data_IF_460464937230
#
_entry.id   IF_460464937230
#
_cell.length_a   1.000
_cell.length_b   1.000
_cell.length_c   1.000
_cell.angle_alpha   90.00
_cell.angle_beta   90.00
_cell.angle_gamma   90.00
#
_symmetry.space_group_name_H-M   'P 1'
#
loop_
_entity.id
_entity.type
_entity.pdbx_description
1 polymer ?
#
# COMPACT_ATOMS: atom_id res chain seq x y z
N UNK A 1 -0.67 16.25 11.30
CA UNK A 1 -0.54 14.64 11.65
C UNK A 1 0.81 13.94 10.47
N UNK A 2 1.90 13.53 11.63
CA UNK A 2 2.55 12.82 11.51
C UNK A 2 2.93 11.36 10.68
N UNK A 3 3.75 11.48 9.57
CA UNK A 3 3.41 10.62 8.12
C UNK A 3 4.16 8.70 9.38
N UNK A 4 3.46 7.96 9.71
CA UNK A 4 3.53 6.89 10.30
C UNK A 4 4.82 5.88 10.34
N UNK A 5 5.09 6.42 8.92
CA UNK A 5 6.59 5.47 8.47
C UNK A 5 7.58 6.43 8.38
N UNK A 6 7.90 7.77 7.89
CA UNK A 6 8.68 8.74 8.47
C UNK A 6 9.12 9.92 9.27
N UNK A 7 7.91 10.03 9.86
CA UNK A 7 7.62 10.92 11.08
C UNK A 7 7.00 12.11 10.63
N UNK A 8 7.36 12.74 9.15
CA UNK A 8 7.18 14.16 8.80
C UNK A 8 5.68 14.72 9.11
N UNK A 9 5.73 15.91 9.01
CA UNK A 9 4.21 16.66 9.44
C UNK A 9 3.74 16.68 8.28
N UNK A 10 2.72 16.04 7.38
CA UNK A 10 2.60 16.36 5.99
C UNK A 10 1.27 15.98 5.90
N UNK A 11 0.21 16.21 4.82
CA UNK A 11 -0.79 15.57 4.60
C UNK A 11 -0.64 13.98 4.31
N UNK A 12 -1.85 13.12 5.38
CA UNK A 12 -1.65 11.72 5.52
C UNK A 12 -2.83 11.32 4.30
N UNK A 13 -2.64 10.13 3.40
CA UNK A 13 -3.83 9.27 3.19
C UNK A 13 -3.78 8.04 3.49
N UNK A 14 -4.91 7.81 4.11
CA UNK A 14 -5.47 6.68 4.84
C UNK A 14 -5.43 5.35 3.43
N UNK A 15 -4.36 4.45 3.92
CA UNK A 15 -4.64 3.00 3.16
C UNK A 15 -4.76 2.04 3.79
N UNK A 16 -5.30 0.84 3.51
CA UNK A 16 -6.40 -0.01 3.98
C UNK A 16 -5.27 -1.11 3.55
N UNK A 17 -4.45 -2.31 4.27
CA UNK A 17 -3.81 -3.12 3.75
C UNK A 17 -3.70 -4.59 4.60
N UNK A 18 -4.02 -5.61 4.06
CA UNK A 18 -5.02 -6.81 4.79
C UNK A 18 -5.66 -6.29 6.15
N UNK A 19 -6.25 -5.81 6.23
CA UNK A 19 -6.98 -5.29 7.39
C UNK A 19 -6.14 -4.39 8.32
N UNK A 20 -4.97 -3.89 7.87
CA UNK A 20 -4.31 -2.75 8.61
C UNK A 20 -4.55 -1.04 7.89
N UNK A 21 -4.24 -0.56 8.66
CA UNK A 21 -4.66 1.42 8.38
C UNK A 21 -3.69 1.68 8.30
N UNK A 22 -2.79 2.12 7.70
CA UNK A 22 -1.73 3.51 7.63
C UNK A 22 -1.91 4.47 6.91
N UNK A 23 -1.31 5.68 7.78
CA UNK A 23 -1.52 6.90 7.32
C UNK A 23 -0.42 7.53 6.70
N UNK A 24 -0.22 7.65 5.70
CA UNK A 24 0.86 7.39 5.16
C UNK A 24 1.56 9.16 4.34
N UNK A 25 2.34 9.48 3.85
CA UNK A 25 2.37 10.99 3.15
C UNK A 25 2.75 10.04 1.90
N UNK A 26 2.37 11.12 0.58
CA UNK A 26 2.31 11.18 -0.72
C UNK A 26 3.82 10.16 -0.81
N UNK A 27 5.00 11.03 -0.73
CA UNK A 27 6.46 10.85 -0.83
C UNK A 27 6.52 9.07 -0.46
N UNK A 28 5.67 8.97 0.59
CA UNK A 28 6.04 7.36 1.22
C UNK A 28 5.26 6.46 0.57
N UNK A 29 3.89 7.17 0.17
CA UNK A 29 2.92 6.24 -0.71
C UNK A 29 3.74 5.53 -2.10
N UNK A 30 4.46 6.87 -2.57
CA UNK A 30 4.94 6.35 -4.27
C UNK A 30 6.06 5.65 -4.08
N UNK A 31 7.14 5.92 -2.98
CA UNK A 31 7.73 4.61 -3.26
C UNK A 31 7.18 3.34 -2.67
N UNK A 32 6.28 3.34 -2.29
CA UNK A 32 5.19 1.93 -1.64
C UNK A 32 5.07 1.31 -3.34
N UNK A 33 4.45 2.18 -4.24
CA UNK A 33 3.51 2.04 -5.19
C UNK A 33 4.61 1.51 -6.29
N UNK A 34 6.04 1.97 -6.20
CA UNK A 34 6.85 1.67 -6.71
C UNK A 34 7.28 0.23 -6.88
N UNK A 35 7.01 -0.21 -5.38
CA UNK A 35 7.76 -1.99 -5.09
C UNK A 35 6.67 -2.21 -5.53
N UNK A 36 5.30 -2.01 -5.19
CA UNK A 36 3.97 -3.25 -5.25
C UNK A 36 3.85 -3.21 -6.67
N UNK A 37 3.97 -2.52 -8.26
CA UNK A 37 4.09 -2.58 -9.42
C UNK A 37 4.71 -3.25 -9.36
N UNK A 38 6.18 -3.43 -9.13
CA UNK A 38 6.79 -4.60 -9.41
C UNK A 38 6.55 -5.94 -9.05
N UNK A 39 5.52 -6.05 -8.09
CA UNK A 39 5.27 -7.43 -7.94
C UNK A 39 4.37 -7.82 -8.74
N UNK A 40 4.51 -9.14 -10.05
CA UNK A 40 3.67 -9.61 -11.16
C UNK A 40 2.21 -10.41 -9.75
N UNK A 41 2.39 -10.30 -8.62
CA UNK A 41 1.72 -10.62 -7.99
C UNK A 41 0.22 -9.71 -7.34
N UNK A 42 -0.26 -9.43 -8.29
CA UNK A 42 -2.13 -8.04 -7.97
C UNK A 42 -3.26 -9.18 -8.67
N UNK A 43 -2.90 -9.95 -9.69
CA UNK A 43 -3.24 -10.60 -10.73
C UNK A 43 -3.24 -12.45 -10.30
N UNK A 44 -3.56 -12.87 -8.96
CA UNK A 44 -3.94 -14.21 -9.05
C UNK A 44 -5.55 -13.85 -8.31
N UNK A 45 -5.94 -13.67 -9.76
CA UNK A 45 -7.33 -13.48 -9.98
C UNK A 45 -7.30 -15.02 -10.58
N UNK A 46 -7.31 -15.88 -10.50
CA UNK A 46 -7.28 -17.50 -10.77
C UNK A 46 -7.10 -18.58 -9.99
N UNK A 47 -7.67 -18.27 -8.70
CA UNK A 47 -8.41 -19.30 -7.97
C UNK A 47 -9.39 -19.91 -8.90
N UNK A 48 -8.82 -21.48 -9.39
CA UNK A 48 -9.15 -22.14 -10.45
C UNK A 48 -10.72 -22.54 -9.34
N UNK A 49 -12.05 -22.86 -9.98
CA UNK A 49 -12.96 -24.08 -9.01
C UNK A 49 -11.89 -25.11 -9.54
N UNK A 50 -12.08 -26.24 -8.66
CA UNK A 50 -11.14 -27.61 -8.55
C UNK A 50 -12.49 -27.95 -9.73
N UNK A 51 -12.39 -29.22 -10.04
CA UNK A 51 -13.24 -30.13 -11.22
C UNK A 51 -13.74 -30.69 -10.65
#
# INVERSE_FOLDING_TARGET
MNCERCGIDASLTHRDVDGFAYYLCEACLRGWDAVRSSSPDAADESRSPAR
#
